data_IF_750030816980
#
_entry.id   IF_750030816980
#
_cell.length_a   1.000
_cell.length_b   1.000
_cell.length_c   1.000
_cell.angle_alpha   90.00
_cell.angle_beta   90.00
_cell.angle_gamma   90.00
#
_symmetry.space_group_name_H-M   'P 1'
#
loop_
_entity.id
_entity.type
_entity.pdbx_description
1 polymer ?
#
# COMPACT_ATOMS: atom_id res chain seq x y z
N UNK A 1 -18.36 -82.52 -20.09
CA UNK A 1 -18.47 -81.52 -21.43
C UNK A 1 -19.78 -80.47 -21.22
N UNK A 2 -18.73 -78.91 -20.49
CA UNK A 2 -18.84 -77.66 -20.36
C UNK A 2 -17.72 -76.84 -19.94
N UNK A 3 -17.78 -75.85 -21.05
CA UNK A 3 -16.43 -74.69 -21.15
C UNK A 3 -15.63 -74.37 -19.98
N UNK A 4 -14.56 -74.66 -20.32
CA UNK A 4 -13.63 -74.25 -18.91
C UNK A 4 -12.73 -72.76 -19.25
N UNK A 5 -13.66 -71.81 -19.03
CA UNK A 5 -12.52 -70.15 -19.26
C UNK A 5 -13.93 -69.23 -18.36
N UNK A 6 -13.37 -69.26 -17.19
CA UNK A 6 -13.65 -67.46 -16.36
C UNK A 6 -13.20 -68.56 -14.75
N UNK A 7 -12.17 -68.08 -14.79
CA UNK A 7 -11.42 -67.87 -13.26
C UNK A 7 -12.09 -66.52 -12.94
N UNK A 8 -11.88 -66.31 -11.57
CA UNK A 8 -11.58 -64.67 -11.03
C UNK A 8 -10.17 -64.57 -11.39
N UNK A 9 -9.66 -63.73 -12.65
CA UNK A 9 -8.17 -63.58 -12.60
C UNK A 9 -7.70 -62.76 -11.72
N UNK A 10 -6.59 -62.75 -11.17
CA UNK A 10 -5.94 -62.47 -10.60
C UNK A 10 -5.84 -61.05 -10.11
N UNK A 11 -5.43 -60.44 -8.70
CA UNK A 11 -4.98 -59.22 -8.59
C UNK A 11 -4.31 -58.74 -9.61
N UNK A 12 -4.55 -57.66 -10.30
CA UNK A 12 -3.19 -56.78 -11.04
C UNK A 12 -2.52 -55.80 -10.31
N UNK A 13 -1.37 -55.77 -10.11
CA UNK A 13 -0.48 -55.16 -9.06
C UNK A 13 0.24 -54.04 -9.59
N UNK A 14 -0.76 -54.13 -11.00
CA UNK A 14 0.33 -53.09 -11.98
C UNK A 14 -0.50 -52.25 -12.33
N UNK A 15 -1.85 -51.80 -11.57
CA UNK A 15 -2.47 -50.54 -12.04
C UNK A 15 -1.91 -49.08 -11.54
N UNK A 16 -1.83 -49.15 -10.20
CA UNK A 16 -0.66 -47.99 -9.27
C UNK A 16 0.55 -47.53 -10.00
N UNK A 17 1.07 -48.16 -11.05
CA UNK A 17 2.43 -47.03 -11.72
C UNK A 17 2.34 -46.37 -12.78
N UNK A 18 1.49 -45.12 -12.11
CA UNK A 18 1.83 -43.68 -13.17
C UNK A 18 1.91 -42.75 -12.69
N UNK A 19 2.86 -42.33 -11.89
CA UNK A 19 3.15 -40.78 -11.64
C UNK A 19 3.37 -39.96 -12.49
N UNK A 20 2.23 -38.95 -12.75
CA UNK A 20 2.63 -38.12 -14.26
C UNK A 20 3.88 -37.23 -13.82
N UNK A 21 5.08 -37.54 -14.82
CA UNK A 21 5.90 -36.86 -14.50
C UNK A 21 5.58 -35.48 -14.69
N UNK A 22 6.63 -34.84 -13.77
CA UNK A 22 6.23 -33.18 -13.71
C UNK A 22 7.03 -32.68 -12.27
N UNK A 23 8.11 -33.26 -12.25
CA UNK A 23 8.99 -32.34 -11.25
C UNK A 23 9.30 -30.97 -11.46
N UNK A 24 8.00 -30.11 -11.73
CA UNK A 24 8.00 -29.02 -12.16
C UNK A 24 9.11 -28.52 -11.13
N UNK A 25 9.81 -27.99 -11.94
CA UNK A 25 11.23 -27.05 -11.37
C UNK A 25 10.73 -25.90 -10.12
N UNK A 26 11.86 -26.55 -8.95
CA UNK A 26 11.06 -26.01 -7.23
C UNK A 26 11.30 -24.49 -7.95
N UNK A 27 10.31 -23.32 -8.29
CA UNK A 27 11.08 -22.25 -8.74
C UNK A 27 11.22 -21.48 -6.92
N UNK A 28 12.33 -21.54 -6.84
CA UNK A 28 12.70 -21.03 -5.39
C UNK A 28 11.94 -19.74 -5.03
N UNK A 29 11.82 -19.13 -6.27
CA UNK A 29 10.99 -17.32 -6.00
C UNK A 29 9.43 -17.41 -6.06
N UNK A 30 8.66 -18.59 -6.29
CA UNK A 30 7.14 -18.65 -5.60
C UNK A 30 7.31 -19.17 -4.54
N UNK A 31 6.17 -18.65 -3.70
CA UNK A 31 6.15 -19.42 -2.69
C UNK A 31 6.11 -21.06 -2.16
N UNK A 32 6.57 -21.10 -1.06
CA UNK A 32 6.76 -22.48 -0.85
C UNK A 32 5.42 -23.36 -1.05
N UNK A 33 3.75 -22.66 -0.84
CA UNK A 33 2.95 -23.37 -1.39
C UNK A 33 2.22 -23.30 -3.04
N UNK A 34 2.90 -22.42 -3.34
CA UNK A 34 2.22 -22.70 -5.16
C UNK A 34 2.92 -23.81 -6.01
N UNK A 35 3.27 -24.44 -5.23
CA UNK A 35 3.24 -26.00 -6.08
C UNK A 35 2.79 -27.09 -5.21
N UNK A 36 1.98 -26.92 -3.91
CA UNK A 36 1.50 -27.75 -3.13
C UNK A 36 -0.27 -27.74 -4.55
N UNK A 37 -1.12 -28.95 -4.76
CA UNK A 37 -1.95 -28.74 -4.48
C UNK A 37 -2.88 -28.18 -4.34
N UNK A 38 -4.15 -27.73 -4.37
CA UNK A 38 -4.63 -26.34 -3.62
C UNK A 38 -5.31 -27.60 -2.54
N UNK A 39 -4.99 -26.72 -1.55
CA UNK A 39 -5.37 -27.28 -0.06
C UNK A 39 -6.67 -27.33 -0.53
N UNK A 40 -7.55 -28.27 -0.09
CA UNK A 40 -8.98 -28.14 -0.34
C UNK A 40 -9.45 -26.79 1.23
N UNK A 41 -9.85 -25.77 0.32
CA UNK A 41 -10.44 -25.00 1.68
C UNK A 41 -10.76 -25.83 2.35
N UNK A 42 -10.13 -25.78 4.01
CA UNK A 42 -10.47 -25.64 4.87
C UNK A 42 -11.15 -24.00 4.82
N UNK A 43 -12.57 -24.27 4.72
CA UNK A 43 -13.90 -23.27 5.17
C UNK A 43 -13.84 -23.00 6.21
N UNK A 44 -12.44 -22.19 6.46
CA UNK A 44 -13.02 -21.30 7.48
C UNK A 44 -14.18 -20.14 7.11
N UNK A 45 -14.94 -20.70 6.78
CA UNK A 45 -16.59 -19.85 6.36
C UNK A 45 -16.94 -19.15 8.50
N UNK A 46 -16.69 -17.84 7.96
CA UNK A 46 -16.88 -16.96 9.14
C UNK A 46 -15.79 -16.03 9.10
N UNK A 47 -14.41 -15.99 8.93
CA UNK A 47 -13.42 -14.90 9.07
C UNK A 47 -13.59 -13.75 8.37
N UNK A 48 -13.77 -13.99 6.90
CA UNK A 48 -13.30 -12.91 6.20
C UNK A 48 -11.76 -12.57 6.12
N UNK A 49 -11.38 -13.15 6.53
CA UNK A 49 -9.44 -12.43 7.11
C UNK A 49 -8.55 -13.69 6.13
N UNK A 50 -8.83 -15.01 5.87
CA UNK A 50 -8.92 -15.28 4.89
C UNK A 50 -8.93 -15.55 3.29
N UNK A 51 -9.83 -14.72 2.66
CA UNK A 51 -10.38 -14.26 1.71
C UNK A 51 -9.51 -12.80 1.36
N UNK A 52 -9.70 -12.09 1.96
CA UNK A 52 -8.97 -10.67 1.67
C UNK A 52 -6.86 -11.00 2.05
N UNK A 53 -6.61 -11.81 2.78
CA UNK A 53 -5.11 -12.17 2.82
C UNK A 53 -5.18 -13.13 1.49
N UNK A 54 -5.96 -13.53 0.57
CA UNK A 54 -5.73 -14.53 -0.27
C UNK A 54 -5.71 -13.32 -1.67
N UNK A 55 -6.60 -12.09 -1.68
CA UNK A 55 -6.43 -11.21 -2.44
C UNK A 55 -5.17 -10.54 -3.04
N UNK A 56 -4.76 -10.35 -1.75
CA UNK A 56 -3.47 -9.67 -1.41
C UNK A 56 -2.47 -10.32 -2.14
N UNK A 57 -2.41 -11.25 -1.89
CA UNK A 57 -1.52 -12.21 -2.75
C UNK A 57 -1.41 -12.58 -3.84
N UNK A 58 -2.89 -12.74 -4.12
CA UNK A 58 -2.84 -13.23 -5.60
C UNK A 58 -2.37 -12.06 -6.50
N UNK A 59 -2.66 -10.53 -5.71
CA UNK A 59 -2.41 -9.61 -6.62
C UNK A 59 -0.93 -9.49 -6.77
N UNK A 60 -0.61 -9.87 -5.43
CA UNK A 60 1.51 -9.74 -5.66
C UNK A 60 2.06 -10.77 -6.71
N UNK A 61 1.49 -11.82 -6.60
CA UNK A 61 1.42 -12.92 -7.87
C UNK A 61 1.51 -12.35 -9.25
N UNK A 62 0.24 -11.83 -9.53
CA UNK A 62 -0.24 -11.52 -10.43
C UNK A 62 1.28 -9.98 -11.36
N UNK A 63 1.83 -9.13 -10.27
CA UNK A 63 2.58 -8.48 -10.38
C UNK A 63 3.82 -8.78 -11.03
N UNK A 64 4.51 -10.00 -10.66
CA UNK A 64 5.65 -10.60 -10.51
C UNK A 64 6.57 -10.99 -12.51
N UNK A 65 5.55 -11.59 -13.22
CA UNK A 65 5.97 -11.78 -14.70
C UNK A 65 6.67 -10.92 -15.19
N UNK A 66 5.64 -9.32 -15.08
CA UNK A 66 6.21 -8.34 -16.19
C UNK A 66 6.71 -6.77 -15.11
N UNK A 67 7.24 -6.99 -13.67
CA UNK A 67 7.57 -5.98 -13.08
C UNK A 67 9.04 -5.95 -13.07
N UNK A 68 9.43 -5.34 -13.95
CA UNK A 68 10.92 -4.46 -14.20
C UNK A 68 11.46 -3.80 -13.85
N UNK A 69 10.54 -3.15 -13.03
CA UNK A 69 11.51 -2.06 -11.75
C UNK A 69 11.55 -2.49 -10.29
N UNK A 70 12.28 -1.93 -9.29
CA UNK A 70 12.42 -2.12 -8.15
C UNK A 70 12.80 -1.29 -6.80
N UNK A 71 13.42 -1.58 -6.14
CA UNK A 71 14.36 -0.39 -5.24
C UNK A 71 14.30 1.44 -5.86
N UNK A 72 15.76 1.12 -7.16
CA UNK A 72 15.90 2.05 -7.64
C UNK A 72 15.04 3.06 -8.09
N UNK A 73 13.61 2.16 -8.25
CA UNK A 73 12.35 3.44 -9.24
C UNK A 73 12.24 3.97 -8.00
N UNK A 74 11.53 3.19 -6.80
CA UNK A 74 10.90 4.02 -6.32
C UNK A 74 11.87 4.86 -5.02
N UNK A 75 13.21 4.92 -5.28
CA UNK A 75 14.41 5.84 -4.47
C UNK A 75 13.97 6.96 -5.58
N UNK A 76 14.07 6.73 -7.34
CA UNK A 76 13.50 8.07 -7.93
C UNK A 76 12.78 8.91 -7.85
N UNK A 77 11.82 8.10 -7.19
CA UNK A 77 10.35 8.52 -7.33
C UNK A 77 10.26 9.23 -6.02
N UNK A 78 10.92 8.79 -5.09
CA UNK A 78 10.85 9.71 -3.58
C UNK A 78 12.07 10.50 -3.61
N UNK A 79 12.88 10.15 -4.08
CA UNK A 79 14.28 11.55 -5.03
C UNK A 79 13.54 12.56 -4.95
N UNK A 80 12.42 12.41 -6.18
CA UNK A 80 12.31 13.60 -7.02
C UNK A 80 11.36 14.43 -6.19
N UNK A 81 10.71 13.64 -5.43
CA UNK A 81 9.00 14.04 -4.37
C UNK A 81 9.92 15.17 -3.25
N UNK A 82 11.60 14.42 -2.32
CA UNK A 82 12.09 15.43 -1.85
C UNK A 82 12.93 16.22 -2.36
N UNK A 83 13.66 16.63 -3.58
CA UNK A 83 13.84 17.27 -4.06
C UNK A 83 13.45 18.26 -4.90
N UNK A 84 11.94 17.96 -5.11
CA UNK A 84 11.35 19.39 -5.24
C UNK A 84 10.35 20.40 -3.66
N UNK A 85 10.24 19.23 -2.52
CA UNK A 85 10.17 20.28 -1.54
C UNK A 85 11.23 21.02 -0.88
N UNK A 86 12.49 20.19 -1.25
CA UNK A 86 13.84 21.24 -0.64
C UNK A 86 13.85 22.29 -1.69
N UNK A 87 13.80 22.33 -2.94
CA UNK A 87 13.62 23.50 -4.14
C UNK A 87 12.59 24.76 -3.89
N UNK A 88 11.12 24.05 -3.16
CA UNK A 88 10.34 24.79 -2.80
C UNK A 88 10.48 25.39 -1.58
N UNK A 89 11.08 25.16 -0.31
CA UNK A 89 11.93 25.63 0.69
C UNK A 89 12.80 26.91 -0.27
N UNK A 90 13.45 26.92 -0.86
CA UNK A 90 14.15 28.12 -1.56
C UNK A 90 13.09 29.07 -2.21
N UNK A 91 11.99 29.01 -2.55
CA UNK A 91 11.47 29.79 -3.81
C UNK A 91 10.34 29.98 -2.81
N UNK A 92 9.89 29.83 -2.14
CA UNK A 92 8.55 30.19 -0.82
C UNK A 92 9.02 30.65 0.43
N UNK A 93 8.70 32.06 0.44
CA UNK A 93 9.34 32.82 1.51
C UNK A 93 8.25 32.76 2.48
N UNK A 94 6.63 32.50 2.46
CA UNK A 94 6.14 32.77 3.14
C UNK A 94 4.50 31.80 2.85
N UNK A 95 4.35 30.89 3.94
CA UNK A 95 3.22 30.02 4.16
C UNK A 95 1.89 30.26 4.22
N UNK A 96 1.80 31.61 3.98
CA UNK A 96 0.23 32.13 3.85
C UNK A 96 0.22 32.66 2.16
N UNK A 97 0.93 32.45 1.09
CA UNK A 97 1.11 32.66 0.28
C UNK A 97 0.50 31.18 -0.88
N UNK A 98 -0.67 32.17 -1.97
CA UNK A 98 -0.82 30.80 -2.94
C UNK A 98 0.11 29.97 -3.43
N UNK A 99 1.16 30.67 -3.62
CA UNK A 99 2.46 30.18 -4.59
C UNK A 99 2.70 28.95 -3.56
N UNK A 100 3.24 28.97 -2.19
CA UNK A 100 3.25 27.72 -0.91
C UNK A 100 1.89 26.61 -1.60
N UNK A 101 0.58 27.26 -1.96
CA UNK A 101 -0.63 25.83 -2.03
C UNK A 101 0.21 24.95 -3.12
N UNK A 102 0.41 25.79 -4.16
CA UNK A 102 0.67 25.08 -5.30
C UNK A 102 1.91 24.80 -5.44
N UNK A 103 2.96 25.13 -4.72
CA UNK A 103 4.29 24.59 -4.51
C UNK A 103 4.22 23.54 -3.97
N UNK A 104 3.53 22.82 -3.25
CA UNK A 104 3.42 21.62 -2.01
C UNK A 104 2.86 20.75 -2.93
N UNK A 105 1.90 21.07 -4.24
CA UNK A 105 1.37 19.84 -5.38
C UNK A 105 2.21 19.47 -5.83
N UNK A 106 3.14 20.53 -6.67
CA UNK A 106 3.96 19.88 -7.57
C UNK A 106 4.85 18.77 -7.81
N UNK A 107 5.61 19.08 -6.37
CA UNK A 107 6.44 17.64 -5.89
C UNK A 107 5.96 16.28 -6.02
N UNK A 108 4.60 16.49 -5.32
CA UNK A 108 3.63 15.13 -5.31
C UNK A 108 3.28 14.67 -6.11
N UNK A 109 2.58 15.65 -7.24
CA UNK A 109 2.13 15.09 -8.39
C UNK A 109 3.31 14.74 -9.50
N UNK A 110 4.58 15.49 -9.30
CA UNK A 110 5.21 15.11 -10.44
C UNK A 110 6.16 13.64 -9.84
N UNK A 111 6.16 13.53 -9.06
CA UNK A 111 6.52 11.66 -8.26
C UNK A 111 5.55 11.00 -8.51
N UNK A 112 3.96 11.23 -8.38
CA UNK A 112 3.10 9.87 -8.81
C UNK A 112 2.85 9.87 -10.24
N UNK A 113 3.19 10.80 -11.00
CA UNK A 113 3.20 10.92 -12.29
C UNK A 113 4.40 10.04 -12.66
N UNK A 114 5.96 10.37 -12.18
CA UNK A 114 6.64 9.54 -12.56
C UNK A 114 6.67 7.77 -12.28
N UNK A 115 5.63 7.91 -11.11
CA UNK A 115 5.89 6.62 -10.24
C UNK A 115 4.51 5.59 -11.58
N UNK A 116 3.38 5.86 -11.48
CA UNK A 116 2.89 5.55 -12.95
C UNK A 116 3.49 5.50 -14.32
N UNK A 117 4.17 6.26 -14.83
CA UNK A 117 5.22 6.32 -16.33
C UNK A 117 6.60 5.20 -15.93
N UNK A 118 6.76 4.60 -14.54
CA UNK A 118 7.84 3.46 -14.22
C UNK A 118 6.55 2.53 -14.59
N UNK A 119 5.68 2.31 -14.08
CA UNK A 119 4.84 0.87 -13.76
C UNK A 119 4.82 0.49 -15.60
N UNK A 120 4.03 1.80 -16.38
CA UNK A 120 3.58 1.65 -18.13
C UNK A 120 4.64 1.21 -19.15
N UNK A 121 5.97 1.67 -18.06
CA UNK A 121 7.38 1.90 -19.45
C UNK A 121 7.86 0.13 -19.00
N UNK A 122 7.91 -0.29 -17.47
CA UNK A 122 8.58 -1.20 -17.01
C UNK A 122 8.16 -2.09 -15.83
N UNK A 123 6.49 -2.08 -16.30
CA UNK A 123 5.54 -2.99 -15.34
C UNK A 123 4.30 -3.30 -16.02
N UNK A 124 3.29 -3.55 -15.60
CA UNK A 124 2.37 -4.45 -15.97
C UNK A 124 1.05 -3.57 -15.97
N UNK A 125 1.55 -2.04 -16.06
CA UNK A 125 0.96 -1.07 -15.80
C UNK A 125 0.40 -0.73 -14.60
N UNK A 126 -0.34 0.26 -14.31
CA UNK A 126 -0.93 0.95 -12.84
C UNK A 126 -2.02 0.45 -12.80
N UNK A 127 -3.19 -0.32 -12.98
CA UNK A 127 -4.10 -1.37 -13.01
C UNK A 127 -3.33 -2.54 -11.93
N UNK A 128 -2.48 -3.37 -12.43
CA UNK A 128 -1.88 -4.65 -12.10
C UNK A 128 -0.73 -4.40 -10.55
N UNK A 129 0.13 -3.03 -11.34
CA UNK A 129 1.39 -2.74 -10.26
C UNK A 129 0.92 -2.14 -9.31
N UNK A 130 -0.14 -1.30 -9.23
CA UNK A 130 -0.98 -0.68 -8.10
C UNK A 130 -2.18 -1.51 -7.72
N UNK A 131 -2.92 -2.51 -8.25
CA UNK A 131 -4.14 -3.05 -7.49
C UNK A 131 -5.34 -2.51 -7.74
N UNK A 132 -4.97 -1.49 -8.98
CA UNK A 132 -6.56 -1.02 -9.03
C UNK A 132 -7.84 -1.67 -9.30
N UNK A 133 -8.88 -1.53 -8.91
CA UNK A 133 -10.18 -2.44 -9.10
C UNK A 133 -10.59 -2.20 -10.45
N UNK A 134 -10.71 -3.80 -11.00
CA UNK A 134 -11.28 -3.85 -12.58
C UNK A 134 -12.59 -4.16 -12.79
N UNK A 135 -13.47 -4.19 -11.69
CA UNK A 135 -14.83 -4.11 -11.79
C UNK A 135 -15.35 -3.08 -10.11
N UNK A 136 -16.75 -2.65 -10.38
CA UNK A 136 -17.26 -1.82 -9.01
C UNK A 136 -17.18 -2.70 -8.28
N UNK A 137 -17.50 -4.49 -8.05
CA UNK A 137 -17.48 -4.83 -7.28
C UNK A 137 -16.08 -4.46 -6.33
N UNK A 138 -14.80 -4.40 -7.18
CA UNK A 138 -14.07 -4.91 -6.19
C UNK A 138 -13.85 -3.14 -5.69
N UNK A 139 -14.02 -2.71 -6.47
CA UNK A 139 -13.74 -0.77 -6.17
C UNK A 139 -14.26 -0.87 -4.72
N UNK A 140 -16.04 -0.73 -4.72
CA UNK A 140 -16.63 -1.00 -3.55
C UNK A 140 -16.26 -1.44 -2.02
N UNK A 141 -15.47 -2.98 -2.60
CA UNK A 141 -14.67 -3.72 -1.86
C UNK A 141 -13.31 -3.40 -1.19
N UNK A 142 -12.70 -2.31 -1.79
CA UNK A 142 -12.15 -1.90 -1.23
C UNK A 142 -12.18 -0.36 -0.07
N UNK A 143 -13.26 0.81 -0.86
CA UNK A 143 -13.27 1.33 -0.21
C UNK A 143 -13.83 1.28 0.96
N UNK A 144 -14.75 0.04 1.64
CA UNK A 144 -15.15 -0.39 2.45
C UNK A 144 -13.99 -0.54 3.15
N UNK A 145 -12.98 -1.64 3.24
CA UNK A 145 -11.65 -1.79 3.84
C UNK A 145 -11.03 -0.63 4.24
N UNK A 146 -11.07 0.32 3.21
CA UNK A 146 -10.58 1.84 3.37
C UNK A 146 -11.51 2.47 4.52
N UNK A 147 -12.80 3.03 4.75
CA UNK A 147 -13.35 2.89 5.62
C UNK A 147 -12.66 2.67 7.03
N UNK A 148 -12.85 1.42 7.32
CA UNK A 148 -12.75 0.53 8.41
C UNK A 148 -11.38 0.57 8.70
N UNK A 149 -10.15 0.43 8.03
CA UNK A 149 -8.93 1.19 8.33
C UNK A 149 -8.50 2.30 8.69
N UNK A 150 -8.71 3.07 7.62
CA UNK A 150 -9.01 4.43 8.01
C UNK A 150 -9.92 5.42 9.72
N UNK A 151 -11.02 4.70 9.63
CA UNK A 151 -11.50 4.83 11.07
C UNK A 151 -10.62 4.27 12.38
N UNK A 152 -9.77 3.21 12.12
CA UNK A 152 -8.60 2.77 12.89
C UNK A 152 -7.69 3.77 12.95
N UNK A 153 -7.61 4.15 11.68
CA UNK A 153 -6.36 5.36 12.16
C UNK A 153 -6.52 6.53 12.22
N UNK A 154 -8.01 6.93 12.15
CA UNK A 154 -8.09 8.21 13.06
C UNK A 154 -8.70 8.24 14.36
N UNK A 155 -9.29 7.34 14.63
CA UNK A 155 -9.73 7.27 15.74
C UNK A 155 -8.57 7.22 17.06
N UNK A 156 -7.25 5.88 16.67
CA UNK A 156 -6.03 5.87 17.28
C UNK A 156 -5.43 7.13 16.79
N UNK A 157 -4.96 7.67 15.64
CA UNK A 157 -4.25 9.17 16.01
C UNK A 157 -5.13 10.41 16.93
N UNK A 158 -6.28 10.18 16.67
CA UNK A 158 -6.63 11.78 17.57
C UNK A 158 -6.60 10.90 19.14
N UNK A 159 -6.46 9.80 19.76
CA UNK A 159 -6.28 9.16 20.97
C UNK A 159 -4.82 9.85 21.31
N UNK A 160 -3.71 9.19 20.58
CA UNK A 160 -2.63 9.26 20.55
C UNK A 160 -2.12 10.94 20.78
N UNK A 161 -2.48 12.12 19.87
CA UNK A 161 -2.54 13.37 19.65
C UNK A 161 -3.06 13.73 20.98
N UNK A 162 -4.35 13.62 21.13
CA UNK A 162 -4.61 13.87 22.88
C UNK A 162 -3.50 13.30 24.04
N UNK A 163 -3.18 12.42 23.75
CA UNK A 163 -2.37 11.77 24.92
C UNK A 163 -0.79 12.70 24.77
N UNK A 164 -0.35 13.29 23.71
CA UNK A 164 0.86 13.68 23.79
C UNK A 164 0.44 15.05 23.80
N UNK A 165 -0.69 15.88 23.58
CA UNK A 165 -1.09 17.27 23.60
C UNK A 165 -1.11 17.60 25.58
N UNK A 166 -1.76 16.59 26.42
CA UNK A 166 -1.75 16.22 27.72
C UNK A 166 -0.07 16.01 28.14
N UNK A 167 1.14 15.88 27.61
CA UNK A 167 2.25 15.86 28.04
C UNK A 167 3.36 16.82 27.10
N UNK A 168 3.16 17.29 26.79
CA UNK A 168 3.92 18.19 25.81
C UNK A 168 3.34 19.81 25.63
N UNK A 169 4.22 20.51 25.98
CA UNK A 169 3.62 22.02 25.83
C UNK A 169 4.01 22.11 24.09
N UNK A 170 2.91 22.67 23.29
CA UNK A 170 2.78 22.85 21.93
C UNK A 170 2.64 24.20 20.93
N UNK A 171 3.35 25.07 22.00
CA UNK A 171 3.10 27.07 22.12
C UNK A 171 3.58 27.36 20.87
N UNK A 172 4.84 26.48 20.37
CA UNK A 172 5.20 26.78 18.89
C UNK A 172 5.68 25.72 17.71
N UNK A 173 4.37 25.27 18.03
CA UNK A 173 4.50 23.92 17.04
C UNK A 173 3.46 23.61 16.19
N UNK A 174 2.28 24.73 16.30
CA UNK A 174 0.98 24.61 15.94
C UNK A 174 1.77 24.64 14.11
N UNK A 175 1.39 23.40 13.35
CA UNK A 175 1.74 23.18 11.96
C UNK A 175 0.96 24.41 11.25
N UNK A 176 0.12 25.14 11.53
CA UNK A 176 -1.24 26.09 11.08
C UNK A 176 -1.04 27.22 11.40
N UNK A 177 -0.25 27.81 12.13
CA UNK A 177 -0.56 29.15 12.41
C UNK A 177 -0.85 29.98 11.90
N UNK A 178 0.00 30.19 10.65
CA UNK A 178 0.03 31.21 9.13
C UNK A 178 -1.03 31.31 8.67
N UNK A 179 -1.77 29.77 8.33
CA UNK A 179 -3.01 29.60 7.33
C UNK A 179 -4.29 30.95 7.74
N UNK A 180 -4.56 31.26 9.12
CA UNK A 180 -5.22 32.41 9.09
C UNK A 180 -5.72 33.15 8.26
N UNK A 181 -4.67 34.03 7.78
CA UNK A 181 -4.49 34.83 6.67
C UNK A 181 -4.86 34.37 5.19
N UNK A 182 -4.82 33.34 5.02
CA UNK A 182 -4.94 32.74 3.76
C UNK A 182 -6.21 32.71 2.94
N UNK A 183 -6.28 33.39 1.99
CA UNK A 183 -7.96 33.78 1.25
C UNK A 183 -8.53 32.40 1.28
N UNK A 184 -10.15 32.44 1.33
CA UNK A 184 -10.87 31.65 1.51
C UNK A 184 -10.63 30.68 0.58
N UNK A 185 -10.98 30.70 -0.70
CA UNK A 185 -10.72 30.18 -1.97
C UNK A 185 -9.82 29.16 -2.21
N UNK A 186 -8.19 29.85 -1.61
CA UNK A 186 -7.17 29.31 -1.22
C UNK A 186 -7.14 27.82 -0.39
N UNK A 187 -7.51 28.05 1.11
CA UNK A 187 -7.79 27.43 2.05
C UNK A 187 -8.77 26.09 1.45
N UNK A 188 -10.02 26.48 0.82
CA UNK A 188 -10.74 25.55 0.14
C UNK A 188 -9.66 24.53 -0.93
N UNK A 189 -9.10 25.32 -1.83
CA UNK A 189 -8.34 24.26 -2.66
C UNK A 189 -6.91 23.58 -1.69
N UNK A 190 -6.35 23.90 -0.80
CA UNK A 190 -5.54 23.96 0.32
C UNK A 190 -6.43 22.35 0.94
N UNK A 191 -7.22 22.32 1.67
CA UNK A 191 -8.10 21.79 2.30
C UNK A 191 -8.28 20.26 1.47
N UNK A 192 -9.18 20.51 0.02
CA UNK A 192 -9.07 19.89 -0.64
C UNK A 192 -7.95 18.66 -1.07
N UNK A 193 -6.79 19.38 -0.98
CA UNK A 193 -5.62 18.49 -1.59
C UNK A 193 -5.38 17.67 -0.26
N UNK A 194 -5.18 18.25 0.95
CA UNK A 194 -4.57 17.96 2.00
C UNK A 194 -5.63 16.03 2.16
N UNK A 195 -7.02 16.88 2.11
CA UNK A 195 -8.02 15.60 2.43
C UNK A 195 -7.88 14.59 1.08
N UNK A 196 -7.87 14.97 -0.10
CA UNK A 196 -7.89 14.16 -1.60
C UNK A 196 -6.28 13.39 -2.37
N UNK A 197 -5.50 14.93 -2.51
CA UNK A 197 -5.13 14.80 -3.25
C UNK A 197 -3.72 14.20 -2.88
N UNK A 198 -3.11 14.45 -1.95
CA UNK A 198 -1.59 13.97 -1.10
C UNK A 198 -1.93 12.76 -0.75
N UNK A 199 -3.09 12.43 -0.43
CA UNK A 199 -3.41 10.91 -0.09
C UNK A 199 -2.98 9.90 -1.34
N UNK A 200 -3.69 10.72 -2.60
CA UNK A 200 -3.40 9.92 -3.85
C UNK A 200 -2.13 9.72 -4.54
N UNK A 201 -1.46 10.89 -4.03
CA UNK A 201 0.25 11.19 -4.51
C UNK A 201 0.93 9.80 -3.80
N UNK A 202 0.83 10.42 -2.72
CA UNK A 202 1.93 9.49 -1.15
C UNK A 202 1.10 8.03 -1.34
N UNK A 203 -0.03 7.80 -1.31
CA UNK A 203 -0.05 6.26 -2.02
C UNK A 203 0.39 5.20 -2.95
N UNK A 204 0.43 6.29 -3.75
CA UNK A 204 0.81 6.13 -4.96
C UNK A 204 2.39 5.51 -5.09
N UNK A 205 3.06 6.50 -4.39
CA UNK A 205 4.35 6.36 -4.20
C UNK A 205 5.33 5.27 -2.74
N UNK A 206 3.92 5.13 -2.01
CA UNK A 206 4.40 4.72 -1.28
C UNK A 206 3.70 3.03 -0.74
N UNK A 207 2.75 3.22 -1.10
CA UNK A 207 1.87 2.00 -1.28
C UNK A 207 1.37 1.51 -2.28
N UNK A 208 1.94 1.89 -3.74
CA UNK A 208 2.11 1.50 -4.75
C UNK A 208 3.80 1.04 -5.02
N UNK A 209 4.37 2.33 -5.65
CA UNK A 209 6.18 1.92 -5.99
C UNK A 209 6.90 1.54 -5.01
N UNK A 210 6.50 2.12 -3.95
CA UNK A 210 7.87 1.55 -2.37
C UNK A 210 7.47 0.35 -2.18
N UNK A 211 6.07 -0.08 -2.09
CA UNK A 211 5.52 -1.26 -1.54
C UNK A 211 6.00 -2.61 -2.46
N UNK A 212 5.75 -2.37 -3.61
CA UNK A 212 5.93 -3.15 -4.72
C UNK A 212 7.29 -3.76 -5.10
N UNK A 213 7.97 -2.48 -4.73
CA UNK A 213 9.70 -2.39 -5.12
C UNK A 213 9.85 -3.65 -3.86
N UNK A 214 9.57 -3.24 -2.74
CA UNK A 214 9.81 -4.01 -1.28
C UNK A 214 9.25 -5.69 -1.59
N UNK A 215 8.18 -5.46 -1.68
CA UNK A 215 7.53 -7.14 -1.79
C UNK A 215 8.00 -8.04 -3.03
N UNK A 216 9.04 -7.26 -3.80
CA UNK A 216 9.61 -8.34 -4.98
C UNK A 216 10.72 -8.89 -4.57
N UNK A 217 10.93 -9.79 -3.96
CA UNK A 217 11.56 -10.94 -3.88
C UNK A 217 12.97 -10.77 -4.62
N UNK A 218 14.01 -10.23 -4.80
CA UNK A 218 14.87 -10.67 -6.06
C UNK A 218 15.91 -11.58 -5.20
N UNK A 219 16.06 -12.87 -5.80
CA UNK A 219 17.21 -13.85 -5.19
C UNK A 219 18.78 -13.74 -5.46
N UNK A 220 19.26 -13.90 -4.99
CA UNK A 220 19.51 -14.35 -3.39
C UNK A 220 19.86 -12.84 -2.39
N UNK A 221 18.94 -11.77 -2.39
CA UNK A 221 19.04 -11.00 -1.43
C UNK A 221 19.32 -11.59 0.04
N UNK A 222 20.60 -10.91 0.95
CA UNK A 222 21.08 -11.87 1.96
C UNK A 222 20.32 -11.79 3.09
N UNK A 223 19.02 -11.20 2.94
CA UNK A 223 17.91 -10.36 4.09
C UNK A 223 16.96 -10.70 3.14
N UNK A 224 16.64 -12.09 3.33
CA UNK A 224 15.46 -12.91 3.24
C UNK A 224 14.30 -12.73 4.01
N UNK A 225 14.08 -12.08 4.91
CA UNK A 225 12.86 -11.56 5.24
C UNK A 225 12.43 -10.07 4.44
N UNK A 226 13.13 -9.54 3.80
CA UNK A 226 12.53 -8.61 2.95
C UNK A 226 11.67 -9.41 2.02
N UNK A 227 10.24 -8.49 1.76
CA UNK A 227 9.33 -9.46 1.20
C UNK A 227 8.49 -10.48 2.03
N UNK A 228 8.81 -10.43 3.40
CA UNK A 228 7.35 -10.63 3.78
C UNK A 228 6.80 -9.48 4.50
N UNK A 229 5.54 -9.43 3.75
CA UNK A 229 4.63 -8.09 3.60
C UNK A 229 4.37 -7.87 5.07
N UNK A 230 4.50 -8.24 6.57
CA UNK A 230 4.37 -7.09 7.56
C UNK A 230 5.53 -6.58 7.66
N UNK A 231 7.09 -6.87 7.10
CA UNK A 231 8.30 -6.28 7.14
C UNK A 231 8.18 -5.02 6.44
N UNK A 232 7.15 -5.28 5.25
CA UNK A 232 6.93 -4.43 4.02
C UNK A 232 6.32 -3.25 4.71
N UNK A 233 5.22 -3.75 5.48
CA UNK A 233 3.95 -2.80 5.99
C UNK A 233 5.16 -1.46 6.98
N UNK A 234 5.61 -2.55 7.92
CA UNK A 234 6.93 -1.99 8.99
C UNK A 234 7.30 -0.57 8.19
N UNK A 235 8.33 -1.29 7.30
CA UNK A 235 9.17 -0.23 6.49
C UNK A 235 8.55 1.20 5.93
N UNK A 236 7.45 0.92 5.58
CA UNK A 236 6.98 1.09 4.54
C UNK A 236 5.81 2.66 5.88
N UNK A 237 5.70 2.08 6.63
CA UNK A 237 5.25 3.37 7.94
C UNK A 237 5.85 3.74 8.06
N UNK A 238 7.28 3.42 8.66
CA UNK A 238 8.47 4.41 9.22
C UNK A 238 8.78 5.27 8.24
N UNK A 239 8.98 4.96 7.05
CA UNK A 239 9.16 5.67 6.19
C UNK A 239 8.04 6.90 5.98
N UNK A 240 6.96 6.53 6.18
CA UNK A 240 6.40 7.59 5.66
C UNK A 240 6.62 8.16 6.69
N UNK A 241 6.23 7.90 7.97
CA UNK A 241 6.65 9.14 9.31
C UNK A 241 7.43 9.73 8.62
N UNK A 242 9.16 9.24 8.43
CA UNK A 242 9.80 10.18 8.83
C UNK A 242 10.08 11.00 7.44
N UNK A 243 9.70 11.20 6.48
CA UNK A 243 9.13 11.63 5.73
C UNK A 243 8.55 13.06 5.88
N UNK A 244 7.22 12.50 6.87
CA UNK A 244 6.66 14.50 6.75
C UNK A 244 7.65 15.15 8.03
N UNK A 245 8.44 14.24 8.31
CA UNK A 245 9.77 15.39 9.25
C UNK A 245 8.99 16.10 10.31
N UNK A 246 7.93 15.39 10.80
CA UNK A 246 7.18 16.27 12.12
C UNK A 246 7.66 15.39 13.27
N UNK A 247 8.95 15.77 14.03
CA UNK A 247 9.14 14.44 14.97
C UNK A 247 8.33 13.86 16.32
N UNK A 248 7.51 15.45 16.63
CA UNK A 248 6.82 15.80 17.53
C UNK A 248 5.44 14.88 17.62
N UNK A 249 5.08 14.83 16.12
CA UNK A 249 3.68 13.38 16.07
C UNK A 249 4.17 12.02 15.14
N UNK A 250 5.43 11.55 15.62
CA UNK A 250 6.18 10.76 14.67
C UNK A 250 5.29 9.66 15.05
N UNK A 251 5.05 9.20 16.76
CA UNK A 251 4.25 8.07 16.79
C UNK A 251 2.87 8.00 16.45
N UNK A 252 2.21 9.52 16.09
CA UNK A 252 0.97 9.63 15.35
C UNK A 252 0.63 9.16 14.30
N UNK A 253 1.86 9.54 13.43
CA UNK A 253 2.30 9.74 11.76
C UNK A 253 2.05 8.09 11.63
N UNK A 254 2.99 7.30 12.12
CA UNK A 254 3.62 6.03 12.67
C UNK A 254 2.05 5.10 12.59
N UNK A 255 1.66 5.28 14.10
CA UNK A 255 -0.04 4.58 14.10
C UNK A 255 -0.77 4.78 12.67
N UNK A 256 -0.97 6.10 11.93
CA UNK A 256 -1.48 6.06 11.00
C UNK A 256 -0.75 5.21 9.65
N UNK A 257 -0.16 5.63 9.75
CA UNK A 257 0.72 4.55 8.63
C UNK A 257 0.90 3.08 8.57
N UNK A 258 0.66 2.77 9.32
CA UNK A 258 0.55 1.11 9.90
C UNK A 258 -1.16 0.83 9.72
N UNK A 259 -1.72 1.72 9.96
CA UNK A 259 -3.55 1.34 9.67
C UNK A 259 -3.76 1.44 8.58
N UNK A 260 -3.12 2.61 7.69
CA UNK A 260 -2.98 2.79 6.61
C UNK A 260 -2.49 1.62 5.28
N UNK A 261 -1.59 1.20 5.84
CA UNK A 261 -0.40 0.19 5.27
C UNK A 261 -1.42 -1.55 5.69
N UNK A 262 -2.11 -1.51 6.56
CA UNK A 262 -2.93 -2.82 6.63
C UNK A 262 -3.71 -2.42 5.79
N UNK A 263 -4.82 -1.74 5.24
CA UNK A 263 -5.70 -1.58 3.97
C UNK A 263 -5.49 -1.90 2.73
N UNK A 264 -4.10 -1.83 2.23
CA UNK A 264 -3.13 -2.22 1.19
C UNK A 264 -2.74 -3.88 1.11
N UNK A 265 -2.27 -3.69 2.68
CA UNK A 265 -1.39 -5.16 3.30
C UNK A 265 -2.95 -6.42 2.65
N UNK A 266 -4.03 -5.97 3.58
CA UNK A 266 -5.24 -6.34 2.95
C UNK A 266 -6.13 -6.52 1.50
N UNK A 267 -6.26 -5.52 1.20
CA UNK A 267 -6.90 -5.25 0.21
C UNK A 267 -6.18 -5.81 -1.42
N UNK A 268 -4.97 -5.81 -1.28
CA UNK A 268 -3.92 -6.03 -2.52
C UNK A 268 -3.95 -4.30 -3.29
N UNK A 269 -4.30 -3.41 -3.16
CA UNK A 269 -5.18 -2.30 -3.54
C UNK A 269 -4.24 -1.04 -2.79
N UNK A 270 -3.89 0.07 -3.87
CA UNK A 270 -3.60 1.45 -2.99
C UNK A 270 -5.32 1.84 -3.02
N UNK A 271 -6.16 1.67 -3.74
CA UNK A 271 -7.29 1.89 -3.12
C UNK A 271 -8.04 2.17 -2.29
N UNK A 272 -8.19 1.17 -1.38
CA UNK A 272 -8.08 1.31 0.00
C UNK A 272 -7.57 1.85 0.99
N UNK A 273 -6.25 1.70 0.87
CA UNK A 273 -5.27 2.89 1.54
C UNK A 273 -5.07 4.12 1.07
N UNK A 274 -5.56 4.94 0.09
CA UNK A 274 -5.75 6.15 -0.23
C UNK A 274 -7.09 6.59 0.23
N UNK A 275 -8.30 5.72 0.34
CA UNK A 275 -9.47 5.77 1.35
C UNK A 275 -9.51 5.72 2.71
N UNK A 276 -8.68 4.82 3.20
CA UNK A 276 -8.22 5.14 4.38
C UNK A 276 -7.14 6.25 4.50
N UNK A 277 -6.24 6.39 4.18
CA UNK A 277 -5.71 8.17 4.19
C UNK A 277 -6.26 9.17 4.60
N UNK A 278 -7.04 9.13 3.37
CA UNK A 278 -7.98 10.24 3.22
C UNK A 278 -8.89 10.63 4.60
N UNK A 279 -9.83 9.49 4.48
CA UNK A 279 -10.70 9.37 6.23
C UNK A 279 -9.25 9.91 6.88
N UNK A 280 -8.25 9.27 7.55
CA UNK A 280 -7.34 10.03 8.19
C UNK A 280 -6.85 11.14 8.27
N UNK A 281 -6.85 11.72 7.12
CA UNK A 281 -6.94 13.53 6.99
C UNK A 281 -7.84 13.92 6.75
N UNK A 282 -9.23 13.42 6.95
CA UNK A 282 -10.65 14.28 7.35
C UNK A 282 -10.26 15.74 8.30
N UNK A 283 -9.55 15.09 9.78
CA UNK A 283 -9.79 16.23 10.33
C UNK A 283 -8.52 17.27 10.12
N UNK A 284 -7.45 17.07 9.87
CA UNK A 284 -6.39 17.99 9.18
C UNK A 284 -7.04 19.11 8.22
N UNK A 285 -7.76 18.59 7.48
CA UNK A 285 -8.15 19.21 6.18
C UNK A 285 -9.28 20.27 7.31
N UNK A 286 -10.30 19.62 7.94
CA UNK A 286 -11.28 20.29 8.35
C UNK A 286 -10.64 21.41 9.17
N UNK A 287 -9.51 21.28 10.02
CA UNK A 287 -8.88 22.14 10.56
C UNK A 287 -8.21 23.49 9.55
N UNK A 288 -7.65 23.10 8.39
CA UNK A 288 -7.49 24.22 7.63
C UNK A 288 -8.75 24.79 7.37
N UNK A 289 -9.53 24.76 7.00
CA UNK A 289 -10.90 25.03 6.56
C UNK A 289 -11.04 26.01 7.10
N UNK A 290 -11.26 25.65 8.75
CA UNK A 290 -11.99 26.48 10.06
C UNK A 290 -11.32 27.53 10.34
N UNK A 291 -9.95 27.17 10.27
CA UNK A 291 -8.54 27.82 10.65
C UNK A 291 -8.59 29.87 9.85
#
# INVERSE_FOLDING_TARGET
MVDPRQGPDRFDADQFGRTPGGAGEFDVNRPSWAGMAPMNHVQQQGSGLSETYWRAEAAAEERRPGQRWGLPAAALVLGLNLAGFLLLGLVVSSESSPLFVVGIMIPSLLAAGLAVAVTMSRGNGPVVDFGLPRSVHELVGHIRSGLAWGGVALVGGVLLALVLLSRIDFQDQAPLGGMADIAVGWKVVFAVWIWIGAPICEETMFRGMLWGALEKRTRPMPMAWLGNRWVVLVITAVMFAIWHREWWRFVVLLWGGLAIGIARMRSGSIVASTTAHSVNNTFPALVILLA
#
